data_IF_494998861748
#
_entry.id   IF_494998861748
#
_cell.length_a   1.000
_cell.length_b   1.000
_cell.length_c   1.000
_cell.angle_alpha   90.00
_cell.angle_beta   90.00
_cell.angle_gamma   90.00
#
_symmetry.space_group_name_H-M   'P 1'
#
loop_
_entity.id
_entity.type
_entity.pdbx_description
1 polymer ?
#
# COMPACT_ATOMS: atom_id res chain seq x y z
N UNK A 1 2.13 -20.04 -4.04
CA UNK A 1 2.23 -18.84 -3.11
C UNK A 1 2.13 -17.69 -3.75
N UNK A 2 1.31 -16.52 -3.52
CA UNK A 2 1.53 -15.07 -4.16
C UNK A 2 1.63 -14.14 -3.23
N UNK A 3 2.35 -13.11 -3.65
CA UNK A 3 2.35 -11.55 -2.65
C UNK A 3 2.60 -10.60 -3.35
N UNK A 4 2.18 -9.94 -2.86
CA UNK A 4 1.70 -8.09 -3.66
C UNK A 4 1.70 -7.35 -2.82
N UNK A 5 1.95 -6.19 -3.45
CA UNK A 5 2.03 -4.61 -2.36
C UNK A 5 0.84 -3.89 -3.42
N UNK A 6 0.10 -3.49 -1.90
CA UNK A 6 -0.39 -2.77 -2.11
C UNK A 6 -0.57 -0.96 -1.63
N UNK A 7 -0.10 -0.05 -2.72
CA UNK A 7 0.12 1.17 -1.48
C UNK A 7 -1.22 2.57 -1.69
N UNK A 8 -1.62 2.51 -0.72
CA UNK A 8 -2.32 3.43 -0.31
C UNK A 8 -1.90 4.45 0.53
N UNK A 9 -2.79 5.69 0.24
CA UNK A 9 -2.96 6.97 0.85
C UNK A 9 -3.62 7.55 1.30
N UNK A 10 -3.87 8.48 1.83
CA UNK A 10 -4.90 10.04 2.25
C UNK A 10 -4.61 10.93 1.40
N UNK A 11 -5.92 11.48 0.38
CA UNK A 11 -5.55 12.71 -0.25
C UNK A 11 -6.86 13.08 -0.43
N UNK A 12 -7.25 14.61 0.32
CA UNK A 12 -8.38 15.22 0.36
C UNK A 12 -9.47 14.46 1.86
N UNK A 13 -8.92 14.07 2.68
CA UNK A 13 -9.52 13.08 3.79
C UNK A 13 -10.02 11.77 3.27
N UNK A 14 -9.97 11.17 1.67
CA UNK A 14 -10.35 10.37 1.16
C UNK A 14 -9.31 9.14 0.98
N UNK A 15 -9.32 7.84 1.18
CA UNK A 15 -8.59 7.34 0.85
C UNK A 15 -8.37 6.63 -0.52
N UNK A 16 -6.97 6.37 -0.85
CA UNK A 16 -7.08 5.96 -2.33
C UNK A 16 -5.61 4.55 -2.24
N UNK A 17 -6.08 3.55 -2.92
CA UNK A 17 -5.41 2.44 -3.55
C UNK A 17 -4.69 2.70 -4.91
N UNK A 18 -3.44 2.50 -5.09
CA UNK A 18 -2.83 2.56 -6.24
C UNK A 18 -2.55 0.54 -7.25
N UNK A 19 -3.27 1.31 -8.09
CA UNK A 19 -3.81 -0.50 -8.88
C UNK A 19 -3.20 0.02 -10.13
N UNK A 20 -2.25 -1.23 -10.94
CA UNK A 20 -1.55 -0.72 -11.98
C UNK A 20 -2.96 -1.69 -12.96
N UNK A 21 -2.79 -1.49 -14.24
CA UNK A 21 -3.49 -2.70 -15.40
C UNK A 21 -2.63 -3.10 -16.10
N UNK A 22 -3.21 -4.24 -16.00
CA UNK A 22 -2.39 -5.68 -16.72
C UNK A 22 -2.27 -5.29 -18.23
N UNK A 23 -1.71 -6.11 -19.03
CA UNK A 23 -1.62 -5.55 -20.88
C UNK A 23 -2.58 -6.38 -20.88
N UNK A 24 -3.24 -6.14 -22.11
CA UNK A 24 -4.16 -6.45 -23.20
C UNK A 24 -4.33 -7.69 -23.52
N UNK A 25 -2.64 -8.57 -23.75
CA UNK A 25 -2.24 -9.71 -24.14
C UNK A 25 -2.40 -10.56 -23.07
N UNK A 26 -2.66 -10.30 -21.53
CA UNK A 26 -3.08 -11.26 -20.77
C UNK A 26 -3.86 -12.41 -20.39
N UNK A 27 -4.21 -13.18 -19.69
CA UNK A 27 -5.69 -13.77 -19.14
C UNK A 27 -6.16 -12.93 -18.42
N UNK A 28 -7.42 -12.70 -19.03
CA UNK A 28 -8.58 -11.70 -18.02
C UNK A 28 -7.42 -10.38 -17.44
N UNK A 29 -7.07 -9.17 -18.81
CA UNK A 29 -6.35 -8.18 -18.34
C UNK A 29 -7.91 -7.35 -17.90
N UNK A 30 -6.79 -6.39 -16.37
CA UNK A 30 -7.70 -5.46 -16.03
C UNK A 30 -6.89 -4.85 -14.88
N UNK A 31 -7.92 -4.12 -13.61
CA UNK A 31 -7.18 -3.42 -12.54
C UNK A 31 -6.24 -4.83 -11.72
N UNK A 32 -5.26 -4.71 -11.12
CA UNK A 32 -4.72 -5.34 -9.78
C UNK A 32 -3.67 -4.74 -9.08
N UNK A 33 -2.91 -5.30 -8.35
CA UNK A 33 -2.53 -4.80 -7.28
C UNK A 33 -0.90 -4.72 -7.73
N UNK A 34 -0.07 -5.05 -7.12
CA UNK A 34 1.69 -5.60 -7.39
C UNK A 34 2.21 -6.48 -6.93
N UNK A 35 1.89 -7.25 -8.06
CA UNK A 35 2.40 -8.77 -7.49
C UNK A 35 2.08 -9.89 -8.02
N UNK A 36 3.06 -11.05 -7.44
CA UNK A 36 3.03 -12.55 -8.68
C UNK A 36 2.91 -13.74 -7.23
N UNK A 37 3.77 -14.73 -8.18
CA UNK A 37 3.96 -15.87 -7.78
C UNK A 37 5.02 -16.42 -6.78
N UNK A 38 5.14 -16.53 -6.09
CA UNK A 38 7.34 -16.99 -4.90
C UNK A 38 7.61 -17.95 -5.82
N UNK A 39 8.87 -17.39 -5.86
CA UNK A 39 10.30 -18.23 -6.23
C UNK A 39 10.53 -19.23 -4.80
N UNK A 40 11.24 -20.17 -5.24
CA UNK A 40 11.54 -21.03 -4.49
C UNK A 40 12.36 -20.76 -3.32
N UNK A 41 11.74 -20.41 -1.83
CA UNK A 41 12.25 -19.98 -0.95
C UNK A 41 12.08 -18.37 -0.02
N UNK A 42 10.99 -18.22 -1.20
CA UNK A 42 10.19 -16.99 -1.20
C UNK A 42 9.01 -16.88 0.21
N UNK A 43 9.54 -16.01 1.40
CA UNK A 43 7.97 -15.34 1.84
C UNK A 43 6.98 -14.54 0.81
N UNK A 44 5.74 -14.45 1.32
CA UNK A 44 4.82 -13.69 1.10
C UNK A 44 5.93 -12.21 0.77
N UNK A 45 6.17 -11.51 2.34
CA UNK A 45 6.91 -10.21 1.77
C UNK A 45 7.97 -10.18 1.19
N UNK A 46 8.94 -11.19 0.91
CA UNK A 46 10.07 -11.09 0.18
C UNK A 46 9.26 -11.27 -1.59
N UNK A 47 8.42 -11.85 -1.53
CA UNK A 47 7.63 -12.36 -2.97
C UNK A 47 7.14 -10.67 -3.38
N UNK A 48 6.26 -10.09 -2.51
CA UNK A 48 5.68 -8.58 -2.83
C UNK A 48 6.90 -7.67 -2.91
N UNK A 49 7.66 -7.80 -2.29
CA UNK A 49 8.72 -6.75 -2.25
C UNK A 49 9.68 -6.89 -3.65
N UNK A 50 10.01 -7.77 -4.23
CA UNK A 50 10.29 -8.54 -5.27
C UNK A 50 9.77 -7.80 -6.97
N UNK A 51 8.50 -8.76 -7.00
CA UNK A 51 7.63 -8.42 -7.70
C UNK A 51 7.08 -6.93 -7.41
N UNK A 52 6.37 -6.27 -6.61
CA UNK A 52 6.67 -4.33 -6.47
C UNK A 52 7.42 -3.73 -7.01
N UNK A 53 8.77 -4.14 -6.63
CA UNK A 53 9.78 -3.43 -7.47
C UNK A 53 10.19 -3.46 -8.93
N UNK A 54 10.06 -4.72 -9.37
CA UNK A 54 9.76 -5.07 -10.94
C UNK A 54 8.64 -4.20 -11.53
N UNK A 55 7.51 -4.44 -10.98
CA UNK A 55 6.32 -3.99 -11.89
C UNK A 55 6.14 -2.68 -11.86
N UNK A 56 6.47 -1.82 -10.35
CA UNK A 56 6.35 -0.49 -10.35
C UNK A 56 7.68 0.29 -11.71
N UNK A 57 8.58 -0.48 -11.76
CA UNK A 57 9.56 -0.12 -13.00
C UNK A 57 10.57 1.02 -12.10
N UNK A 58 11.02 0.61 -10.79
CA UNK A 58 11.25 1.72 -9.91
C UNK A 58 10.75 2.66 -9.63
N UNK A 59 9.68 3.26 -9.66
CA UNK A 59 8.75 4.16 -9.36
C UNK A 59 9.22 4.51 -7.78
N UNK A 60 8.57 3.39 -7.54
CA UNK A 60 8.78 3.18 -5.68
C UNK A 60 10.34 2.83 -5.15
N UNK A 61 11.54 2.75 -6.01
CA UNK A 61 12.84 3.00 -5.88
C UNK A 61 12.90 1.38 -6.21
N UNK A 62 13.97 0.90 -5.12
CA UNK A 62 14.45 -0.18 -5.28
C UNK A 62 13.87 -1.46 -4.54
N UNK A 63 14.28 -2.79 -4.90
CA UNK A 63 13.61 -3.85 -3.48
C UNK A 63 14.15 -2.86 -2.22
N UNK A 64 15.15 -2.52 -2.17
CA UNK A 64 15.78 -1.92 -0.89
C UNK A 64 14.57 -1.05 0.01
N UNK A 65 14.37 -0.14 -0.67
CA UNK A 65 13.51 0.77 -0.69
C UNK A 65 11.67 0.82 -0.66
N UNK A 66 11.33 -0.12 -1.55
CA UNK A 66 9.89 -0.93 -1.46
C UNK A 66 9.97 -1.57 0.04
N UNK A 67 10.95 -2.39 0.42
CA UNK A 67 11.02 -2.80 2.21
C UNK A 67 10.99 -2.18 3.10
N UNK A 68 11.45 -0.29 2.52
CA UNK A 68 11.49 0.32 3.81
C UNK A 68 10.06 0.94 3.88
N UNK A 69 9.30 1.18 2.81
CA UNK A 69 8.36 1.30 2.45
C UNK A 69 7.24 0.29 3.19
N UNK A 70 7.15 -1.01 3.26
CA UNK A 70 6.37 -1.47 3.73
C UNK A 70 6.68 -1.94 5.41
N UNK A 71 7.27 -1.98 5.66
CA UNK A 71 8.21 -1.84 7.28
C UNK A 71 8.33 -0.57 8.00
N UNK A 72 8.17 0.26 7.21
CA UNK A 72 7.99 2.11 7.98
C UNK A 72 6.92 2.13 9.05
N UNK A 73 5.62 1.48 8.58
CA UNK A 73 4.33 1.58 9.41
C UNK A 73 3.91 0.41 9.82
N UNK A 74 4.19 -0.83 9.35
CA UNK A 74 3.74 -2.36 8.76
C UNK A 74 2.98 -2.17 7.86
N UNK A 75 2.32 -3.39 7.73
CA UNK A 75 0.72 -3.73 6.48
C UNK A 75 -0.31 -3.97 7.54
N UNK A 76 -1.47 -3.83 6.39
CA UNK A 76 -2.66 -4.61 6.57
C UNK A 76 -2.73 -5.39 5.77
N UNK A 77 -2.54 -6.71 6.01
CA UNK A 77 -2.58 -8.00 5.04
C UNK A 77 -4.11 -8.86 4.61
N UNK A 78 -4.77 -8.84 3.53
CA UNK A 78 -5.52 -9.28 3.28
C UNK A 78 -5.39 -10.62 2.57
N UNK A 79 -5.65 -11.40 2.85
CA UNK A 79 -5.53 -12.98 2.57
C UNK A 79 -6.97 -13.76 1.77
N UNK A 80 -6.38 -14.16 0.24
CA UNK A 80 -7.05 -14.48 -0.58
C UNK A 80 -6.61 -16.15 -0.81
N UNK A 81 -7.67 -17.13 -0.72
CA UNK A 81 -7.40 -18.69 -1.32
C UNK A 81 -8.34 -18.98 -1.84
N UNK A 82 -8.15 -19.34 -2.97
CA UNK A 82 -9.48 -20.04 -3.65
C UNK A 82 -8.92 -21.80 -3.43
N UNK A 83 -10.18 -22.61 -3.77
CA UNK A 83 -9.42 -23.78 -3.40
C UNK A 83 -8.85 -24.23 -4.86
N UNK A 84 -8.18 -25.83 -4.52
CA UNK A 84 -6.82 -25.83 -5.82
C UNK A 84 -5.87 -24.96 -5.76
N UNK A 85 -5.90 -23.96 -4.92
CA UNK A 85 -4.46 -22.83 -4.86
C UNK A 85 -4.25 -22.79 -3.62
N UNK A 86 -2.72 -22.25 -3.71
CA UNK A 86 -2.08 -21.52 -2.50
C UNK A 86 -2.61 -20.49 -1.80
N UNK A 87 -2.74 -19.81 -1.07
CA UNK A 87 -2.47 -18.66 -0.66
C UNK A 87 -2.19 -17.65 -1.19
N UNK A 88 -2.89 -16.30 -1.67
CA UNK A 88 -2.74 -14.99 -1.86
C UNK A 88 -2.67 -14.23 -0.99
N UNK A 89 -1.20 -13.16 -0.83
CA UNK A 89 -1.55 -12.48 0.31
C UNK A 89 -1.06 -10.56 -0.32
N UNK A 90 -2.38 -9.97 -0.36
CA UNK A 90 -1.85 -8.23 -0.11
C UNK A 90 -1.41 -7.72 0.84
N UNK A 91 -0.30 -6.86 0.77
CA UNK A 91 0.05 -5.95 1.70
C UNK A 91 0.01 -4.70 1.40
N UNK A 92 -1.63 -4.70 2.34
CA UNK A 92 -2.09 -3.01 2.27
C UNK A 92 -0.75 -1.92 3.11
N UNK A 93 0.03 -1.05 2.66
CA UNK A 93 0.83 -0.34 3.63
C UNK A 93 0.71 1.21 3.39
N UNK A 94 1.01 1.98 3.83
CA UNK A 94 0.49 3.10 3.69
C UNK A 94 1.34 4.48 3.64
N UNK A 95 1.61 4.99 2.34
CA UNK A 95 2.47 5.85 1.75
C UNK A 95 2.03 7.50 1.70
N UNK A 96 2.64 8.52 1.56
CA UNK A 96 2.44 9.88 1.24
C UNK A 96 1.83 9.70 -0.23
N UNK A 97 1.08 10.97 -0.57
CA UNK A 97 0.34 10.73 -1.77
C UNK A 97 1.22 11.70 -2.62
N UNK A 98 1.64 11.28 -4.20
CA UNK A 98 2.14 11.71 -4.76
C UNK A 98 1.29 11.75 -6.26
N UNK A 99 1.29 13.04 -6.15
CA UNK A 99 0.23 13.60 -7.63
C UNK A 99 0.83 13.65 -9.14
N UNK A 100 1.87 13.32 -8.58
CA UNK A 100 2.60 13.33 -10.42
C UNK A 100 3.04 11.86 -10.59
N UNK A 101 3.14 10.85 -9.65
CA UNK A 101 3.78 9.23 -9.50
C UNK A 101 2.68 9.19 -10.82
N UNK A 102 1.60 9.10 -11.00
CA UNK A 102 0.63 8.77 -12.28
C UNK A 102 0.60 8.98 -13.44
N UNK A 103 1.74 10.43 -13.18
CA UNK A 103 1.66 10.79 -14.42
C UNK A 103 2.48 10.52 -15.22
N UNK A 104 3.81 10.42 -14.18
CA UNK A 104 5.15 10.39 -14.59
C UNK A 104 5.40 8.62 -15.07
N UNK A 105 4.38 7.58 -14.52
CA UNK A 105 4.24 6.40 -14.77
C UNK A 105 4.17 6.15 -16.09
N UNK A 106 2.24 6.32 -16.01
CA UNK A 106 2.01 6.07 -17.38
C UNK A 106 2.60 6.88 -19.02
N UNK A 107 2.96 8.04 -18.63
CA UNK A 107 4.10 8.73 -19.50
C UNK A 107 5.10 7.88 -20.07
N UNK A 108 5.94 7.51 -19.01
CA UNK A 108 7.19 6.79 -18.79
C UNK A 108 6.77 5.40 -19.70
N UNK A 109 5.78 4.67 -19.34
CA UNK A 109 5.40 3.60 -20.09
C UNK A 109 4.67 3.82 -21.29
N UNK A 110 4.04 4.48 -21.72
CA UNK A 110 3.37 5.25 -22.84
C UNK A 110 5.19 5.09 -23.86
N UNK A 111 6.06 5.95 -23.44
CA UNK A 111 7.17 6.40 -23.85
C UNK A 111 7.82 4.78 -24.66
N UNK A 112 8.07 3.81 -23.28
CA UNK A 112 8.97 2.83 -23.83
C UNK A 112 7.86 1.66 -24.15
N UNK A 113 6.72 1.54 -24.36
CA UNK A 113 6.21 0.32 -25.17
C UNK A 113 6.12 1.11 -26.76
N UNK A 114 6.30 2.39 -27.47
CA UNK A 114 5.99 2.98 -28.55
C UNK A 114 7.83 2.92 -29.01
N UNK A 115 8.92 2.45 -28.12
CA UNK A 115 10.07 2.71 -28.26
C UNK A 115 10.75 1.26 -28.07
N UNK A 116 10.73 0.28 -27.73
CA UNK A 116 11.02 -1.27 -27.29
C UNK A 116 10.68 -1.69 -28.57
N UNK A 117 10.94 -2.86 -28.60
CA UNK A 117 10.44 -4.07 -29.52
C UNK A 117 9.51 -4.83 -28.87
N UNK A 118 8.55 -4.88 -29.40
CA UNK A 118 6.92 -5.42 -28.63
C UNK A 118 7.72 -7.01 -27.83
N UNK A 119 8.49 -7.78 -28.56
CA UNK A 119 9.00 -9.03 -27.85
C UNK A 119 9.78 -8.60 -26.14
N UNK A 120 10.29 -7.70 -26.18
CA UNK A 120 11.21 -7.14 -25.06
C UNK A 120 10.11 -6.99 -24.14
N UNK A 121 9.01 -5.98 -24.35
CA UNK A 121 7.87 -5.67 -23.59
C UNK A 121 7.33 -6.79 -23.14
N UNK A 122 6.92 -7.91 -24.03
CA UNK A 122 6.25 -9.13 -23.82
C UNK A 122 6.83 -9.74 -22.63
N UNK A 123 8.10 -10.58 -22.75
CA UNK A 123 8.55 -11.16 -22.50
C UNK A 123 9.37 -11.02 -21.00
N UNK A 124 9.58 -9.68 -20.91
CA UNK A 124 9.88 -9.40 -19.29
C UNK A 124 8.54 -9.00 -18.40
N UNK A 125 8.98 -8.80 -17.32
CA UNK A 125 8.22 -9.01 -15.89
C UNK A 125 8.07 -7.30 -15.85
N UNK A 126 8.80 -6.61 -15.77
CA UNK A 126 9.57 -5.24 -15.77
C UNK A 126 8.06 -4.18 -16.15
N UNK A 127 7.49 -4.67 -17.18
CA UNK A 127 6.60 -3.98 -18.16
C UNK A 127 5.04 -4.49 -18.32
N UNK A 128 4.86 -5.50 -16.81
CA UNK A 128 3.50 -6.18 -16.82
C UNK A 128 2.22 -5.04 -17.07
N UNK A 129 2.38 -4.09 -15.73
CA UNK A 129 1.55 -2.70 -15.77
C UNK A 129 1.71 -1.61 -17.00
N UNK A 130 0.62 -1.87 -18.06
CA UNK A 130 0.44 -0.38 -18.77
C UNK A 130 0.20 0.78 -18.04
N UNK A 131 -0.25 0.89 -17.17
CA UNK A 131 -1.21 1.90 -16.38
C UNK A 131 -1.28 1.73 -14.96
N UNK A 132 -0.95 3.02 -14.32
CA UNK A 132 -1.57 2.96 -12.88
C UNK A 132 -2.44 3.80 -12.99
N UNK A 133 -2.98 3.88 -11.29
CA UNK A 133 -4.14 5.41 -11.12
C UNK A 133 -4.41 4.45 -9.49
N UNK A 134 -5.25 5.76 -9.13
CA UNK A 134 -5.28 5.89 -7.66
C UNK A 134 -6.88 5.49 -7.71
N UNK A 135 -6.96 4.68 -6.74
CA UNK A 135 -8.98 4.21 -6.90
C UNK A 135 -9.28 4.52 -5.03
N UNK A 136 -10.35 4.98 -5.19
CA UNK A 136 -11.26 5.36 -3.73
C UNK A 136 -11.70 3.91 -4.39
N UNK A 137 -12.41 3.35 -2.40
CA UNK A 137 -13.73 2.80 -2.46
C UNK A 137 -14.93 2.67 -2.92
N UNK A 138 -15.49 3.90 -3.29
CA UNK A 138 -16.29 4.27 -4.25
C UNK A 138 -15.91 3.69 -5.78
N UNK A 139 -14.86 3.94 -6.20
CA UNK A 139 -13.91 3.54 -7.53
C UNK A 139 -14.67 1.96 -7.80
N UNK A 140 -13.48 1.37 -6.62
CA UNK A 140 -13.38 -0.12 -6.66
C UNK A 140 -14.96 -1.12 -5.99
N UNK A 141 -15.67 -0.05 -5.81
CA UNK A 141 -17.07 -0.52 -6.28
C UNK A 141 -17.99 -0.28 -7.27
N UNK A 142 -17.44 0.98 -8.01
CA UNK A 142 -18.31 1.24 -9.39
C UNK A 142 -17.74 0.06 -10.78
N UNK A 143 -16.06 0.05 -10.47
CA UNK A 143 -15.68 -0.52 -11.41
C UNK A 143 -15.04 -1.89 -10.77
N UNK A 144 -15.71 -2.52 -10.39
CA UNK A 144 -15.13 -3.72 -9.81
C UNK A 144 -14.91 -4.60 -10.74
N UNK A 145 -16.08 -4.84 -11.83
CA UNK A 145 -15.96 -5.37 -13.50
C UNK A 145 -14.52 -5.48 -14.05
N UNK A 146 -13.86 -4.24 -13.84
CA UNK A 146 -12.68 -3.95 -14.71
C UNK A 146 -11.27 -4.07 -14.12
N UNK A 147 -11.48 -4.78 -12.58
CA UNK A 147 -10.44 -5.79 -12.19
C UNK A 147 -10.12 -7.34 -12.28
N UNK A 148 -9.00 -7.64 -12.46
CA UNK A 148 -8.76 -9.18 -12.96
C UNK A 148 -9.43 -9.68 -11.79
N UNK A 149 -10.14 -10.96 -12.82
CA UNK A 149 -11.39 -11.58 -12.15
C UNK A 149 -11.29 -12.51 -11.36
N UNK A 150 -9.78 -13.01 -10.52
CA UNK A 150 -9.51 -13.68 -9.45
C UNK A 150 -9.36 -12.08 -8.73
N UNK A 151 -8.92 -11.30 -8.96
CA UNK A 151 -8.69 -9.80 -7.90
C UNK A 151 -10.27 -9.65 -7.41
N UNK A 152 -11.57 -9.12 -8.39
CA UNK A 152 -12.12 -9.01 -7.89
C UNK A 152 -12.78 -9.73 -6.14
N UNK A 153 -11.80 -10.65 -6.43
CA UNK A 153 -12.37 -11.50 -4.91
C UNK A 153 -11.53 -10.39 -3.82
N UNK A 154 -10.25 -10.35 -4.01
CA UNK A 154 -9.78 -9.64 -3.34
C UNK A 154 -10.09 -8.42 -2.99
N UNK A 155 -10.58 -7.46 -3.93
CA UNK A 155 -11.42 -6.38 -4.01
C UNK A 155 -12.47 -6.34 -3.03
N UNK A 156 -13.30 -7.67 -3.07
CA UNK A 156 -14.32 -7.65 -1.87
C UNK A 156 -13.89 -7.55 -0.49
N UNK A 157 -13.02 -8.62 -0.15
CA UNK A 157 -12.04 -8.48 0.90
C UNK A 157 -11.57 -7.29 1.45
N UNK A 158 -11.27 -6.18 0.27
CA UNK A 158 -10.87 -4.85 0.93
C UNK A 158 -11.89 -4.37 1.30
N UNK A 159 -13.16 -4.24 0.76
CA UNK A 159 -14.15 -3.41 0.88
C UNK A 159 -14.69 -3.97 2.39
N UNK A 160 -14.90 -5.44 2.45
CA UNK A 160 -15.27 -5.71 3.51
C UNK A 160 -14.53 -5.83 4.72
N UNK A 161 -13.13 -5.36 4.82
CA UNK A 161 -12.36 -4.83 5.93
C UNK A 161 -12.38 -3.39 5.49
N UNK A 162 -13.34 -2.35 5.21
CA UNK A 162 -12.59 -0.99 4.70
C UNK A 162 -12.65 -0.40 6.10
N UNK A 163 -13.52 -0.81 7.19
CA UNK A 163 -13.27 0.14 8.39
C UNK A 163 -12.48 0.13 9.05
N UNK A 164 -11.58 -1.08 9.05
CA UNK A 164 -10.45 -1.68 9.67
C UNK A 164 -8.72 -0.89 8.89
N UNK A 165 -9.40 -1.09 7.39
CA UNK A 165 -8.29 -0.24 6.63
C UNK A 165 -7.95 0.94 6.96
N UNK A 166 -9.09 1.24 6.98
CA UNK A 166 -9.45 2.92 7.03
C UNK A 166 -8.88 3.50 8.32
N UNK A 167 -8.87 2.69 9.16
CA UNK A 167 -8.32 3.12 10.52
C UNK A 167 -6.69 3.04 10.60
N UNK A 168 -6.66 1.82 10.19
CA UNK A 168 -4.85 1.81 9.80
C UNK A 168 -3.97 2.97 9.35
N UNK A 169 -4.63 2.87 8.06
CA UNK A 169 -4.46 3.94 7.15
C UNK A 169 -4.18 5.21 7.93
N UNK A 170 -5.16 5.93 8.06
CA UNK A 170 -5.66 7.23 8.91
C UNK A 170 -4.38 7.46 10.08
N UNK A 171 -4.45 6.32 10.62
CA UNK A 171 -3.34 6.33 12.20
C UNK A 171 -2.37 6.80 11.69
N UNK A 172 -1.93 6.40 10.76
CA UNK A 172 0.02 6.39 10.22
C UNK A 172 -0.03 7.57 9.59
N UNK A 173 -0.64 7.96 8.61
CA UNK A 173 -0.35 9.03 7.94
C UNK A 173 -0.76 10.59 8.63
N UNK A 174 -2.20 10.56 9.48
CA UNK A 174 -2.34 11.74 9.74
C UNK A 174 -1.30 12.22 10.75
N UNK A 175 -1.40 13.61 10.78
CA UNK A 175 0.15 14.52 11.98
C UNK A 175 -0.70 13.73 13.40
N UNK A 176 0.29 13.40 14.04
CA UNK A 176 -0.29 13.49 15.33
C UNK A 176 -0.60 14.52 16.28
N UNK A 177 -1.83 15.36 16.05
CA UNK A 177 -2.28 16.41 17.33
C UNK A 177 -1.62 16.24 18.43
N UNK A 178 -0.60 16.54 18.52
CA UNK A 178 0.04 16.89 20.04
C UNK A 178 -0.75 17.54 20.47
N UNK A 179 -2.06 16.76 21.69
CA UNK A 179 -2.24 17.52 22.64
C UNK A 179 -1.15 18.50 23.18
N UNK A 180 -1.74 19.49 23.34
CA UNK A 180 -0.99 20.11 24.05
C UNK A 180 -1.58 19.81 25.94
N UNK A 181 -0.51 19.18 26.29
CA UNK A 181 -0.42 18.22 27.92
C UNK A 181 -0.17 19.87 28.58
N UNK A 182 -2.06 20.22 28.56
CA UNK A 182 -1.74 21.54 29.21
C UNK A 182 -0.21 21.51 30.68
N UNK A 183 0.74 22.28 30.42
CA UNK A 183 1.58 22.50 31.38
C UNK A 183 1.40 22.65 33.12
N UNK A 184 -0.09 22.93 33.31
CA UNK A 184 -0.41 22.79 34.40
C UNK A 184 -0.95 21.84 35.04
N UNK A 185 -0.45 20.03 34.99
CA UNK A 185 -0.50 19.74 35.85
C UNK A 185 0.80 19.45 36.18
N UNK A 186 2.23 19.89 35.76
CA UNK A 186 3.52 19.94 36.07
C UNK A 186 3.67 20.50 36.85
N UNK A 187 3.10 21.68 36.89
CA UNK A 187 3.03 22.74 38.39
C UNK A 187 2.83 22.11 39.34
N UNK A 188 1.46 21.64 39.22
CA UNK A 188 0.43 21.27 40.38
C UNK A 188 0.92 20.11 41.31
N UNK A 189 1.81 19.51 40.67
CA UNK A 189 2.77 17.96 41.06
C UNK A 189 4.11 18.38 42.09
N UNK A 190 4.60 19.78 41.53
CA UNK A 190 6.12 20.24 42.48
C UNK A 190 5.49 20.91 43.70
N UNK A 191 4.22 21.56 43.88
CA UNK A 191 3.48 22.77 44.85
C UNK A 191 3.15 21.68 46.48
N UNK A 192 2.45 20.38 45.69
CA UNK A 192 2.36 19.06 46.80
C UNK A 192 3.22 18.77 47.28
N UNK A 193 4.74 18.30 46.65
CA UNK A 193 5.73 17.62 47.44
C UNK A 193 6.27 18.72 48.18
N UNK A 194 6.28 20.04 48.02
CA UNK A 194 7.06 21.33 49.01
C UNK A 194 6.63 21.52 49.82
N UNK A 195 4.83 21.61 50.12
CA UNK A 195 4.41 21.37 51.42
C UNK A 195 4.38 20.13 52.78
N UNK A 196 4.92 19.12 52.06
CA UNK A 196 5.03 17.79 53.15
C UNK A 196 6.18 17.70 53.05
N UNK A 197 7.20 18.80 53.07
CA UNK A 197 8.73 18.40 53.49
C UNK A 197 8.64 19.15 54.27
N UNK A 198 8.01 20.36 54.69
CA UNK A 198 7.67 21.21 55.84
C UNK A 198 7.00 21.01 57.37
N UNK A 199 6.45 19.69 56.95
CA UNK A 199 5.42 19.46 58.75
C UNK A 199 6.11 18.58 59.10
N UNK A 200 7.22 17.37 58.86
CA UNK A 200 7.93 16.80 59.50
C UNK A 200 9.19 17.20 60.67
N UNK A 201 9.32 18.72 60.63
CA UNK A 201 10.30 18.75 61.35
C UNK A 201 9.41 19.59 62.58
N UNK A 202 8.97 19.30 63.56
CA UNK A 202 8.43 19.95 64.51
C UNK A 202 8.49 18.81 65.56
#
# INVERSE_FOLDING_TARGET
>A
MGGSILPTTVHNNTIYFLFGKERDIDENPGWSDFGGGTEKGESFMSTAIREGSEELTGFLGSEKDVKQLLTKYGTYNIDFKSDGHSTYRAHIFPMKYDDMLVYYYNNNQKFLQKRLDPKIIRDTKIFEKTEIRWFSFSDMVNMKTQFRSFYQNVVSLILNNRVQIERFIKSKLQPKNYTKRTFKQRYNSRKSHTYKKNQSSK
#
